data_IF_516966121984
#
_entry.id   IF_516966121984
#
_cell.length_a   1.000
_cell.length_b   1.000
_cell.length_c   1.000
_cell.angle_alpha   90.00
_cell.angle_beta   90.00
_cell.angle_gamma   90.00
#
_symmetry.space_group_name_H-M   'P 1'
#
loop_
_entity.id
_entity.type
_entity.pdbx_description
1 polymer ?
#
# COMPACT_ATOMS: atom_id res chain seq x y z
N UNK A 1 3.76 -54.45 58.17
CA UNK A 1 3.61 -52.76 58.86
C UNK A 1 2.56 -52.03 58.19
N UNK A 2 1.93 -51.85 58.93
CA UNK A 2 0.64 -50.69 58.69
C UNK A 2 1.72 -49.89 58.41
N UNK A 3 1.13 -48.87 56.88
CA UNK A 3 1.21 -47.43 57.02
C UNK A 3 0.84 -46.57 58.04
N UNK A 4 2.04 -45.67 58.62
CA UNK A 4 1.59 -44.67 59.62
C UNK A 4 0.26 -43.95 59.45
N UNK A 5 0.24 -43.45 57.99
CA UNK A 5 -1.12 -42.69 57.50
C UNK A 5 -2.27 -43.48 57.34
N UNK A 6 -2.55 -44.73 57.71
CA UNK A 6 -3.64 -45.39 56.99
C UNK A 6 -4.50 -45.10 58.24
N UNK A 7 -6.03 -44.69 58.25
CA UNK A 7 -6.97 -44.57 59.33
C UNK A 7 -7.38 -45.78 59.59
N UNK A 8 -7.43 -45.72 61.12
CA UNK A 8 -7.55 -47.20 61.73
C UNK A 8 -9.27 -47.31 61.69
N UNK A 9 -10.08 -47.85 60.64
CA UNK A 9 -11.74 -48.15 60.47
C UNK A 9 -12.16 -48.79 61.32
N UNK A 10 -13.17 -48.26 62.16
CA UNK A 10 -14.34 -49.70 62.80
C UNK A 10 -14.91 -50.81 62.53
N UNK A 11 -14.75 -50.66 60.94
CA UNK A 11 -15.00 -51.67 60.26
C UNK A 11 -15.10 -51.52 58.82
N UNK A 12 -14.93 -52.88 58.21
CA UNK A 12 -14.80 -52.85 56.53
C UNK A 12 -15.64 -51.97 55.73
N UNK A 13 -16.91 -51.64 56.23
CA UNK A 13 -17.80 -50.56 55.40
C UNK A 13 -17.39 -49.16 55.71
N UNK A 14 -16.88 -49.11 56.58
CA UNK A 14 -16.17 -47.57 56.89
C UNK A 14 -15.08 -47.66 56.12
N UNK A 15 -13.87 -48.53 55.57
CA UNK A 15 -12.70 -48.37 54.99
C UNK A 15 -13.76 -48.14 53.57
N UNK A 16 -14.50 -48.75 53.48
CA UNK A 16 -14.82 -48.67 51.93
C UNK A 16 -15.39 -47.55 51.54
N UNK A 17 -16.35 -46.98 52.34
CA UNK A 17 -16.99 -45.85 52.32
C UNK A 17 -15.40 -44.40 52.52
N UNK A 18 -14.86 -44.69 53.29
CA UNK A 18 -13.47 -43.51 53.30
C UNK A 18 -12.76 -43.91 52.07
N UNK A 19 -12.09 -44.46 51.62
CA UNK A 19 -11.44 -45.00 49.93
C UNK A 19 -12.23 -44.16 49.05
N UNK A 20 -13.59 -44.76 49.19
CA UNK A 20 -14.74 -44.46 47.65
C UNK A 20 -14.81 -42.56 47.79
N UNK A 21 -14.77 -42.13 48.94
CA UNK A 21 -14.91 -40.71 49.16
C UNK A 21 -13.71 -39.96 48.48
N UNK A 22 -12.48 -40.59 49.58
CA UNK A 22 -10.96 -39.94 49.07
C UNK A 22 -11.13 -39.98 47.47
N UNK A 23 -11.43 -41.01 46.79
CA UNK A 23 -11.17 -41.22 45.65
C UNK A 23 -12.01 -40.43 44.53
N UNK A 24 -12.73 -39.92 44.93
CA UNK A 24 -13.71 -38.95 44.54
C UNK A 24 -13.54 -37.36 44.62
N UNK A 25 -12.97 -37.24 46.10
CA UNK A 25 -12.10 -36.26 46.18
C UNK A 25 -11.16 -35.87 45.19
N UNK A 26 -10.28 -36.78 45.23
CA UNK A 26 -9.06 -36.72 44.44
C UNK A 26 -9.07 -36.64 42.59
N UNK A 27 -10.70 -37.08 42.34
CA UNK A 27 -10.79 -36.98 40.66
C UNK A 27 -11.48 -36.07 40.83
N UNK A 28 -12.09 -35.44 41.71
CA UNK A 28 -12.54 -33.74 41.83
C UNK A 28 -11.75 -32.74 41.64
N UNK A 29 -10.31 -32.97 42.33
CA UNK A 29 -9.27 -31.78 42.51
C UNK A 29 -8.92 -32.19 41.10
N UNK A 30 -8.24 -33.26 40.65
CA UNK A 30 -7.41 -33.39 38.96
C UNK A 30 -8.27 -32.91 38.02
N UNK A 31 -9.49 -32.84 37.95
CA UNK A 31 -10.32 -32.44 37.20
C UNK A 31 -10.84 -30.82 37.25
N UNK A 32 -10.47 -30.33 38.38
CA UNK A 32 -10.48 -29.10 38.72
C UNK A 32 -9.53 -28.10 38.42
N UNK A 33 -7.79 -28.62 38.64
CA UNK A 33 -6.70 -28.53 38.30
C UNK A 33 -6.74 -28.82 36.76
N UNK A 34 -6.90 -29.62 35.86
CA UNK A 34 -6.83 -29.51 34.36
C UNK A 34 -7.95 -28.63 33.52
N UNK A 35 -9.34 -28.06 34.46
CA UNK A 35 -9.99 -27.36 34.19
C UNK A 35 -9.54 -25.80 33.97
N UNK A 36 -8.40 -25.70 35.16
CA UNK A 36 -7.85 -24.22 35.40
C UNK A 36 -6.76 -24.07 34.75
N UNK A 37 -5.82 -25.15 34.49
CA UNK A 37 -4.99 -25.18 33.43
C UNK A 37 -5.30 -24.64 32.04
N UNK A 38 -6.56 -25.61 31.70
CA UNK A 38 -6.85 -25.69 30.06
C UNK A 38 -7.67 -24.07 29.47
N UNK A 39 -8.21 -23.29 31.02
CA UNK A 39 -9.10 -22.37 31.16
C UNK A 39 -7.58 -20.58 31.02
N UNK A 40 -6.87 -21.41 31.96
CA UNK A 40 -5.47 -20.39 31.63
C UNK A 40 -4.71 -20.03 30.32
N UNK A 41 -4.14 -21.65 29.67
CA UNK A 41 -3.71 -21.54 28.18
C UNK A 41 -4.46 -21.00 27.44
N UNK A 42 -6.48 -21.34 27.51
CA UNK A 42 -7.01 -20.32 26.53
C UNK A 42 -6.93 -19.08 26.63
N UNK A 43 -6.94 -18.72 27.78
CA UNK A 43 -6.69 -17.42 27.60
C UNK A 43 -5.58 -16.53 27.24
N UNK A 44 -4.43 -17.20 27.83
CA UNK A 44 -3.26 -16.31 26.79
C UNK A 44 -3.22 -16.83 25.46
N UNK A 45 -3.76 -17.89 24.54
CA UNK A 45 -3.85 -17.86 23.21
C UNK A 45 -4.86 -17.21 22.94
N UNK A 46 -5.77 -16.56 23.78
CA UNK A 46 -6.66 -16.00 22.91
C UNK A 46 -5.79 -14.51 22.98
N UNK A 47 -5.26 -14.06 23.74
CA UNK A 47 -4.67 -12.85 24.22
C UNK A 47 -2.98 -12.76 22.98
N UNK A 48 -2.65 -13.78 22.36
CA UNK A 48 -1.89 -13.85 21.21
C UNK A 48 -2.05 -13.40 20.43
N UNK A 49 -3.11 -14.24 20.05
CA UNK A 49 -4.40 -13.59 18.72
C UNK A 49 -4.39 -12.42 18.72
N UNK A 50 -4.96 -11.85 19.77
CA UNK A 50 -5.52 -10.77 19.34
C UNK A 50 -3.86 -9.46 19.52
N UNK A 51 -2.95 -10.03 19.99
CA UNK A 51 -1.78 -9.50 19.86
C UNK A 51 -1.54 -9.13 18.51
N UNK A 52 -1.83 -10.46 17.53
CA UNK A 52 -1.15 -10.43 16.49
C UNK A 52 -2.11 -9.66 15.51
N UNK A 53 -3.63 -9.94 16.12
CA UNK A 53 -4.69 -9.50 14.95
C UNK A 53 -4.89 -7.44 14.75
N UNK A 54 -4.28 -7.00 16.40
CA UNK A 54 -3.96 -5.65 16.28
C UNK A 54 -2.97 -5.17 15.22
N UNK A 55 -1.73 -6.14 15.49
CA UNK A 55 -0.26 -5.49 14.51
C UNK A 55 -0.62 -5.61 12.96
N UNK A 56 -1.73 -6.77 12.36
CA UNK A 56 -2.08 -6.79 11.16
C UNK A 56 -2.90 -5.65 10.92
N UNK A 57 -3.95 -5.15 11.74
CA UNK A 57 -4.71 -4.39 11.69
C UNK A 57 -4.12 -3.00 11.56
N UNK A 58 -3.34 -2.74 12.33
CA UNK A 58 -1.98 -1.42 12.25
C UNK A 58 -1.51 -1.54 10.77
N UNK A 59 -1.03 -2.67 10.61
CA UNK A 59 -0.32 -2.72 9.09
C UNK A 59 -1.05 -2.62 8.00
N UNK A 60 -2.43 -3.02 7.67
CA UNK A 60 -2.86 -2.63 7.13
C UNK A 60 -3.48 -1.23 6.82
N UNK A 61 -3.79 -0.53 7.88
CA UNK A 61 -4.23 0.82 8.10
C UNK A 61 -2.77 1.45 7.76
N UNK A 62 -1.50 1.44 8.12
CA UNK A 62 -0.40 2.13 7.08
C UNK A 62 -0.51 1.45 5.42
N UNK A 63 -0.82 0.55 5.30
CA UNK A 63 -0.78 0.19 3.72
C UNK A 63 -1.96 1.27 3.06
N UNK A 64 -3.19 1.41 3.42
CA UNK A 64 -4.04 1.98 2.99
C UNK A 64 -3.74 3.82 2.81
N UNK A 65 -3.14 3.59 4.22
CA UNK A 65 -3.01 5.50 4.06
C UNK A 65 -1.65 5.76 2.88
N UNK A 66 -0.53 4.31 2.71
CA UNK A 66 0.34 4.54 1.94
C UNK A 66 -0.23 4.94 0.39
N UNK A 67 -1.14 4.11 0.05
CA UNK A 67 -1.60 3.54 -1.16
C UNK A 67 -2.82 4.93 -1.51
N UNK A 68 -3.63 5.18 -0.16
CA UNK A 68 -4.15 6.74 -1.25
C UNK A 68 -3.11 7.60 -1.20
N UNK A 69 -1.72 8.03 -0.22
CA UNK A 69 -0.98 8.89 -0.81
C UNK A 69 -0.50 8.84 -2.42
N UNK A 70 0.06 7.59 -2.33
CA UNK A 70 0.62 7.04 -3.83
C UNK A 70 -0.08 7.59 -5.14
N UNK A 71 -1.49 7.04 -4.40
CA UNK A 71 -3.28 7.46 -5.47
C UNK A 71 -2.92 9.14 -5.66
N UNK A 72 -3.06 10.12 -5.09
CA UNK A 72 -2.64 11.32 -5.00
C UNK A 72 -1.76 12.02 -5.82
N UNK A 73 -0.77 11.34 -5.39
CA UNK A 73 0.63 11.69 -5.71
C UNK A 73 0.75 11.20 -7.60
N UNK A 74 -0.04 10.30 -8.14
CA UNK A 74 -0.31 9.81 -9.07
C UNK A 74 -1.50 10.36 -10.25
N UNK A 75 -1.86 11.41 -9.59
CA UNK A 75 -2.96 11.86 -9.92
C UNK A 75 -2.34 13.76 -10.22
N UNK A 76 -2.01 13.74 -9.14
CA UNK A 76 -1.10 15.13 -9.56
C UNK A 76 0.00 15.21 -10.49
N UNK A 77 0.68 14.24 -10.48
CA UNK A 77 1.80 13.70 -11.79
C UNK A 77 0.47 13.76 -13.07
N UNK A 78 -0.26 13.37 -13.70
CA UNK A 78 -0.84 12.82 -14.81
C UNK A 78 -1.50 14.69 -14.67
N UNK A 79 -1.88 15.52 -14.03
CA UNK A 79 -2.82 16.21 -14.19
C UNK A 79 -1.27 17.46 -14.63
N UNK A 80 0.04 17.30 -13.75
CA UNK A 80 1.16 18.21 -14.59
C UNK A 80 1.87 18.08 -15.98
N UNK A 81 1.48 16.87 -16.00
CA UNK A 81 2.17 16.23 -17.41
C UNK A 81 0.99 16.87 -18.41
N UNK A 82 -0.41 16.38 -17.97
CA UNK A 82 -1.56 17.33 -19.35
C UNK A 82 -1.33 18.74 -19.25
N UNK A 83 -1.03 18.70 -18.19
CA UNK A 83 -0.96 20.68 -18.85
C UNK A 83 0.49 21.08 -19.23
N UNK A 84 1.40 20.60 -18.60
CA UNK A 84 2.82 20.63 -19.39
C UNK A 84 2.46 19.99 -21.11
N UNK A 85 2.01 19.66 -21.30
CA UNK A 85 2.33 18.49 -22.25
C UNK A 85 1.12 18.97 -23.76
N UNK A 86 -0.08 19.82 -23.15
CA UNK A 86 -0.57 21.30 -23.46
C UNK A 86 0.26 22.15 -23.94
N UNK A 87 0.53 22.60 -23.08
CA UNK A 87 1.45 23.92 -23.25
C UNK A 87 2.60 23.66 -24.75
N UNK A 88 3.11 22.32 -24.44
CA UNK A 88 4.57 22.52 -25.46
C UNK A 88 4.03 22.41 -26.80
N UNK A 89 2.63 21.40 -26.82
CA UNK A 89 1.97 21.57 -28.14
C UNK A 89 1.63 23.04 -28.92
N UNK A 90 0.59 23.68 -27.47
CA UNK A 90 1.07 24.85 -27.95
C UNK A 90 2.10 25.56 -28.52
N UNK A 91 2.87 25.56 -28.19
CA UNK A 91 4.21 26.26 -28.18
C UNK A 91 4.78 25.82 -29.54
N UNK A 92 4.77 24.42 -29.74
CA UNK A 92 5.39 23.91 -31.01
C UNK A 92 4.30 24.48 -32.28
N UNK A 93 3.02 24.52 -32.01
CA UNK A 93 2.19 25.05 -33.13
C UNK A 93 2.48 26.25 -33.82
N UNK A 94 2.55 27.19 -32.84
CA UNK A 94 3.05 28.70 -32.47
C UNK A 94 4.83 29.09 -33.42
N UNK A 95 5.56 27.74 -33.22
CA UNK A 95 6.91 27.62 -33.74
C UNK A 95 6.82 27.29 -35.25
N UNK A 96 5.80 26.51 -35.36
CA UNK A 96 5.52 25.83 -36.89
C UNK A 96 4.85 26.77 -37.64
N UNK A 97 4.19 27.62 -37.33
CA UNK A 97 3.55 28.82 -37.77
C UNK A 97 4.50 29.91 -38.44
N UNK A 98 5.45 30.31 -37.02
CA UNK A 98 6.62 31.35 -37.32
C UNK A 98 7.61 31.06 -38.13
N UNK A 99 7.57 29.60 -38.44
CA UNK A 99 8.77 29.23 -39.00
C UNK A 99 7.88 29.33 -40.50
N UNK A 100 7.04 28.58 -41.05
CA UNK A 100 6.35 28.80 -42.38
C UNK A 100 6.60 30.28 -42.67
N UNK A 101 5.51 31.30 -42.01
CA UNK A 101 5.50 32.81 -42.29
C UNK A 101 7.29 33.26 -42.78
N UNK A 102 8.63 32.86 -42.15
CA UNK A 102 9.76 32.51 -42.29
C UNK A 102 9.93 32.70 -43.41
N UNK A 103 9.14 31.42 -43.52
CA UNK A 103 10.09 30.64 -45.07
C UNK A 103 9.52 31.68 -46.04
N UNK A 104 7.70 31.76 -46.01
CA UNK A 104 7.19 32.39 -46.91
C UNK A 104 7.81 34.01 -46.95
N UNK A 105 8.46 34.47 -46.14
CA UNK A 105 9.28 35.86 -46.65
C UNK A 105 10.21 35.66 -46.91
N UNK A 106 11.32 34.87 -46.68
CA UNK A 106 12.50 34.61 -47.40
C UNK A 106 12.18 34.06 -49.15
N UNK A 107 11.15 33.58 -49.25
CA UNK A 107 10.88 33.12 -50.35
C UNK A 107 10.36 34.37 -51.71
N UNK A 108 9.34 35.17 -50.59
CA UNK A 108 8.77 36.18 -51.31
C UNK A 108 10.25 37.28 -52.21
N UNK A 109 11.23 37.74 -50.53
CA UNK A 109 12.59 38.23 -50.82
C UNK A 109 13.00 38.04 -52.24
N UNK A 110 13.69 36.21 -51.79
CA UNK A 110 14.12 35.97 -53.25
C UNK A 110 13.61 36.08 -54.51
N UNK A 111 12.42 36.28 -54.78
CA UNK A 111 11.63 36.31 -56.30
C UNK A 111 11.94 37.86 -56.30
N UNK A 112 11.74 39.07 -54.94
CA UNK A 112 12.15 40.37 -55.37
C UNK A 112 13.45 40.70 -55.92
N UNK A 113 14.74 40.25 -55.17
CA UNK A 113 15.66 40.17 -55.75
C UNK A 113 15.80 39.55 -57.40
N UNK A 114 15.30 38.70 -57.86
CA UNK A 114 15.29 38.46 -58.93
C UNK A 114 14.95 39.56 -59.85
N UNK A 115 13.41 40.16 -59.57
CA UNK A 115 12.98 41.01 -60.35
C UNK A 115 13.66 42.19 -60.09
N UNK A 116 14.55 42.64 -58.84
CA UNK A 116 15.26 44.05 -58.75
C UNK A 116 16.54 43.46 -60.02
N UNK A 117 17.19 42.53 -60.12
CA UNK A 117 18.07 42.32 -60.77
C UNK A 117 18.08 42.23 -62.43
N UNK A 118 16.55 41.88 -62.74
CA UNK A 118 16.14 41.91 -64.46
C UNK A 118 16.16 43.66 -64.36
N UNK A 119 15.34 44.31 -63.86
CA UNK A 119 15.13 45.34 -64.04
C UNK A 119 16.02 46.21 -64.44
N UNK A 120 17.49 45.93 -63.51
CA UNK A 120 19.27 46.13 -63.25
C UNK A 120 19.04 45.89 -64.42
N UNK A 121 19.21 44.73 -65.25
CA UNK A 121 19.44 44.57 -66.39
C UNK A 121 19.05 45.05 -68.04
N UNK A 122 17.62 45.19 -67.42
CA UNK A 122 16.95 45.71 -68.88
C UNK A 122 17.39 47.18 -68.58
N UNK A 123 17.51 48.07 -67.58
CA UNK A 123 18.13 49.07 -67.74
C UNK A 123 19.39 49.80 -68.21
N UNK A 124 20.79 48.58 -67.89
CA UNK A 124 22.09 48.98 -68.27
C UNK A 124 21.50 48.66 -69.85
N UNK A 125 20.56 47.76 -70.70
CA UNK A 125 20.73 47.94 -71.56
C UNK A 125 19.91 48.68 -72.08
N UNK A 126 19.15 49.43 -72.24
CA UNK A 126 18.31 50.83 -72.73
C UNK A 126 19.47 52.14 -72.04
N UNK A 127 20.60 51.85 -71.53
CA UNK A 127 21.79 52.72 -71.20
C UNK A 127 22.98 52.75 -72.58
N UNK A 128 22.54 51.92 -73.15
CA UNK A 128 23.79 51.22 -74.22
C UNK A 128 23.02 51.52 -75.92
#
# INVERSE_FOLDING_TARGET
>A
MKDPDTPDFGSLKEEVHYWKEQAAKHHAEEAREELQEFQQMSRDYEAELEAELKVYEKRNRELLAANNRLRMDLENYKEKYGTQHSEACRQMSTLEGELAEATSIRDHLHKYIRELEQANDDLERAKR
#
